data_IF_051906164204
#
_entry.id   IF_051906164204
#
_cell.length_a   1.000
_cell.length_b   1.000
_cell.length_c   1.000
_cell.angle_alpha   90.00
_cell.angle_beta   90.00
_cell.angle_gamma   90.00
#
_symmetry.space_group_name_H-M   'P 1'
#
loop_
_entity.id
_entity.type
_entity.pdbx_description
1 polymer ?
#
# COMPACT_ATOMS: atom_id res chain seq x y z
N UNK A 1 -2.96 19.59 -0.35
CA UNK A 1 -2.65 18.50 1.22
C UNK A 1 -3.30 19.49 2.04
N UNK A 2 -4.19 18.56 3.34
CA UNK A 2 -4.99 19.76 3.79
C UNK A 2 -5.10 19.11 5.24
N UNK A 3 -5.65 19.02 6.21
CA UNK A 3 -5.81 18.50 7.45
C UNK A 3 -7.06 18.25 7.20
N UNK A 4 -7.39 16.49 8.02
CA UNK A 4 -8.53 15.99 7.98
C UNK A 4 -8.31 15.29 6.46
N UNK A 5 -7.66 15.27 5.57
CA UNK A 5 -8.21 14.61 4.24
C UNK A 5 -7.15 12.84 3.86
N UNK A 6 -7.69 12.21 3.55
CA UNK A 6 -7.32 10.77 3.38
C UNK A 6 -6.19 10.96 2.42
N UNK A 7 -5.29 9.96 2.70
CA UNK A 7 -4.40 9.61 1.74
C UNK A 7 -3.94 8.53 1.64
N UNK A 8 -3.51 8.24 0.83
CA UNK A 8 -2.78 6.74 0.38
C UNK A 8 -1.15 7.06 0.25
N UNK A 9 -0.48 6.09 1.20
CA UNK A 9 0.95 5.85 0.38
C UNK A 9 1.76 5.24 -0.51
N UNK A 10 2.36 6.36 -1.29
CA UNK A 10 2.47 5.19 -2.78
C UNK A 10 4.11 4.81 -3.00
N UNK A 11 4.47 5.73 -2.05
CA UNK A 11 6.04 5.12 -1.66
C UNK A 11 6.70 5.63 -0.56
N UNK A 12 6.88 3.78 0.25
CA UNK A 12 7.62 3.71 1.14
C UNK A 12 8.56 3.16 1.51
N UNK A 13 9.74 3.63 0.40
CA UNK A 13 11.06 3.52 0.67
C UNK A 13 12.04 4.60 1.64
N UNK A 14 12.02 4.30 2.50
CA UNK A 14 13.08 4.81 3.28
C UNK A 14 14.41 4.66 3.25
N UNK A 15 15.24 5.53 3.76
CA UNK A 15 16.68 5.46 3.72
C UNK A 15 17.22 4.86 5.34
N UNK A 16 18.11 4.50 5.34
CA UNK A 16 18.42 3.43 7.09
C UNK A 16 18.26 4.10 7.91
N UNK A 17 18.90 5.39 7.40
CA UNK A 17 19.04 6.77 9.01
C UNK A 17 17.47 6.59 9.43
N UNK A 18 16.50 6.66 8.68
CA UNK A 18 15.42 7.42 8.75
C UNK A 18 14.43 6.24 9.55
N UNK A 19 14.82 4.72 8.77
CA UNK A 19 14.32 3.77 9.44
C UNK A 19 14.74 3.26 11.27
N UNK A 20 16.03 4.12 11.43
CA UNK A 20 16.34 3.71 12.45
C UNK A 20 16.05 4.61 13.91
N UNK A 21 15.27 5.95 13.54
CA UNK A 21 14.70 6.90 13.71
C UNK A 21 13.95 7.17 14.33
N UNK A 22 12.91 6.56 13.64
CA UNK A 22 11.02 6.66 13.50
C UNK A 22 10.37 5.32 13.97
N UNK A 23 9.94 5.67 15.02
CA UNK A 23 9.13 4.68 15.23
C UNK A 23 8.17 3.60 14.38
N UNK A 24 7.47 4.46 13.74
CA UNK A 24 6.52 4.22 12.90
C UNK A 24 6.73 4.67 11.37
N UNK A 25 6.98 3.54 10.25
CA UNK A 25 6.54 4.51 8.71
C UNK A 25 5.33 3.58 8.36
N UNK A 26 4.83 5.09 7.72
CA UNK A 26 4.19 4.41 6.09
C UNK A 26 4.26 3.17 5.32
N UNK A 27 3.23 2.67 5.52
CA UNK A 27 3.47 1.44 4.17
C UNK A 27 2.23 1.23 3.40
N UNK A 28 3.09 1.02 1.72
CA UNK A 28 2.38 1.45 0.60
C UNK A 28 1.66 0.90 0.27
N UNK A 29 0.70 1.37 0.12
CA UNK A 29 -1.42 1.20 -0.30
C UNK A 29 -1.93 1.09 0.79
N UNK A 30 -1.84 1.89 1.82
CA UNK A 30 -2.15 1.98 2.93
C UNK A 30 -2.74 3.32 3.24
N UNK A 31 -4.03 3.57 3.54
CA UNK A 31 -4.64 4.94 3.93
C UNK A 31 -4.31 5.27 4.98
N UNK A 32 -3.45 6.81 5.11
CA UNK A 32 -3.94 7.17 6.39
C UNK A 32 -4.80 8.81 6.26
N UNK A 33 -4.92 9.49 7.36
CA UNK A 33 -5.34 10.32 7.93
C UNK A 33 -4.38 12.06 8.18
N UNK A 34 -4.33 13.30 7.29
CA UNK A 34 -3.73 13.89 7.79
C UNK A 34 -4.38 14.45 9.01
N UNK A 35 -3.37 14.39 10.29
CA UNK A 35 -3.48 15.22 11.80
C UNK A 35 -2.69 16.78 11.25
N UNK A 36 -1.88 17.11 10.98
CA UNK A 36 -1.33 17.75 10.87
C UNK A 36 -0.29 18.31 9.43
N UNK A 37 -0.44 19.45 8.88
CA UNK A 37 0.59 19.91 7.93
C UNK A 37 1.55 21.27 8.18
N UNK A 38 2.73 20.54 7.99
CA UNK A 38 3.70 22.08 8.28
C UNK A 38 4.62 21.91 6.87
N UNK A 39 5.17 23.47 6.63
CA UNK A 39 6.44 23.67 5.81
C UNK A 39 7.74 22.74 6.64
N UNK A 40 8.34 21.99 6.03
CA UNK A 40 9.39 21.42 6.63
C UNK A 40 10.37 22.93 6.30
N UNK A 41 10.97 23.12 7.72
CA UNK A 41 12.31 24.06 7.22
C UNK A 41 12.87 22.56 7.38
N UNK A 42 14.11 22.75 6.64
CA UNK A 42 15.23 22.14 6.02
C UNK A 42 16.45 22.97 6.55
N UNK A 43 17.16 22.76 7.55
CA UNK A 43 17.87 23.81 8.22
C UNK A 43 18.36 24.93 7.44
N UNK A 44 17.91 26.29 8.08
CA UNK A 44 18.30 27.62 7.81
C UNK A 44 19.79 27.35 7.23
N UNK A 45 20.06 27.62 5.72
CA UNK A 45 21.01 27.57 4.81
C UNK A 45 20.38 28.25 3.97
N UNK A 46 21.02 29.21 3.95
CA UNK A 46 20.79 30.03 2.26
C UNK A 46 19.61 30.46 1.98
N UNK A 47 18.51 31.23 1.79
CA UNK A 47 17.47 31.63 1.01
C UNK A 47 17.87 31.30 -0.86
N UNK A 48 17.03 30.00 -1.02
CA UNK A 48 17.66 29.59 -2.22
C UNK A 48 16.83 27.55 -2.30
N UNK A 49 16.83 27.14 -0.98
CA UNK A 49 16.45 25.58 -0.94
C UNK A 49 14.72 25.33 -0.86
N UNK A 50 14.20 24.40 -1.25
CA UNK A 50 13.12 24.35 -1.61
C UNK A 50 12.22 23.95 -0.71
N UNK A 51 11.33 24.75 0.00
CA UNK A 51 9.84 23.96 1.04
C UNK A 51 9.80 22.90 0.79
N UNK A 52 9.71 22.03 1.75
CA UNK A 52 8.89 20.56 1.94
C UNK A 52 7.64 20.49 2.17
N UNK A 53 6.64 20.17 1.99
CA UNK A 53 5.63 20.26 3.12
C UNK A 53 5.89 18.57 3.74
N UNK A 54 5.94 18.82 4.90
CA UNK A 54 5.58 17.78 6.02
C UNK A 54 4.27 17.43 6.42
N UNK A 55 4.05 16.40 6.92
CA UNK A 55 2.73 15.55 7.03
C UNK A 55 3.12 15.42 8.18
N UNK A 56 1.78 15.16 9.61
CA UNK A 56 1.52 14.30 10.42
C UNK A 56 0.31 13.33 10.29
N UNK A 57 0.80 12.24 10.45
CA UNK A 57 -0.76 11.62 10.65
C UNK A 57 -1.57 11.03 11.96
N UNK A 58 -2.69 10.72 11.55
CA UNK A 58 -3.52 10.56 12.72
C UNK A 58 -2.91 9.26 13.23
N UNK A 59 -3.05 8.06 12.64
CA UNK A 59 -2.41 6.50 12.44
C UNK A 59 -1.18 6.25 13.18
N UNK A 60 -0.45 7.38 12.60
CA UNK A 60 1.30 7.28 12.98
C UNK A 60 1.57 8.62 13.82
N UNK A 61 2.49 8.21 15.22
CA UNK A 61 2.80 9.04 15.62
C UNK A 61 4.41 8.40 16.31
N UNK A 62 5.39 9.09 15.94
CA UNK A 62 6.40 9.23 16.32
C UNK A 62 6.98 9.99 17.48
N UNK A 63 8.14 9.69 18.03
CA UNK A 63 8.55 10.16 18.52
C UNK A 63 8.75 11.83 18.18
N UNK A 64 9.68 12.73 19.25
CA UNK A 64 10.12 14.24 18.89
C UNK A 64 11.49 13.89 18.36
N UNK A 65 11.90 14.73 17.24
CA UNK A 65 13.20 14.12 17.09
C UNK A 65 14.24 14.72 17.35
N UNK A 66 15.06 13.56 17.57
CA UNK A 66 16.31 13.64 18.69
C UNK A 66 17.44 14.47 17.86
N UNK A 67 17.37 14.77 16.69
CA UNK A 67 18.22 15.46 15.86
C UNK A 67 17.65 17.27 15.70
N UNK A 68 16.67 17.49 16.19
CA UNK A 68 15.79 18.64 15.95
C UNK A 68 15.64 19.58 17.12
N UNK A 69 16.44 20.72 17.59
CA UNK A 69 16.17 21.26 18.91
C UNK A 69 14.72 21.52 19.74
N UNK A 70 13.83 21.75 18.67
CA UNK A 70 12.50 21.97 18.45
C UNK A 70 11.47 21.20 18.86
N UNK A 71 12.21 19.81 18.83
CA UNK A 71 11.44 18.08 19.25
C UNK A 71 10.31 18.16 18.90
N UNK A 72 10.04 18.79 17.68
CA UNK A 72 9.23 18.50 16.16
C UNK A 72 9.00 17.28 16.32
N UNK A 73 7.63 16.60 16.07
CA UNK A 73 7.48 15.56 15.88
C UNK A 73 7.67 14.81 14.60
N UNK A 74 8.59 13.45 14.40
CA UNK A 74 9.07 13.31 12.90
C UNK A 74 7.57 13.18 11.93
N UNK A 75 7.35 13.38 10.78
CA UNK A 75 6.54 14.03 10.02
C UNK A 75 7.04 13.02 8.69
N UNK A 76 6.39 13.10 7.98
CA UNK A 76 6.63 12.85 6.35
C UNK A 76 6.12 13.66 5.55
N UNK A 77 7.66 13.32 4.35
CA UNK A 77 7.59 14.19 3.21
C UNK A 77 6.26 14.15 2.52
N UNK A 78 4.50 15.35 2.02
CA UNK A 78 4.09 14.45 1.44
C UNK A 78 4.06 14.13 0.15
N UNK A 79 4.82 14.13 -0.99
CA UNK A 79 5.26 13.51 -2.26
C UNK A 79 5.33 12.03 -1.84
N UNK A 80 5.45 11.29 -1.05
CA UNK A 80 5.38 9.75 -0.59
C UNK A 80 3.85 9.52 -0.63
N UNK A 81 2.75 10.49 -0.37
CA UNK A 81 1.36 9.90 -0.11
C UNK A 81 0.77 10.55 -1.50
N UNK A 82 -0.68 10.14 -2.15
CA UNK A 82 -1.38 10.48 -3.20
C UNK A 82 -3.08 10.98 -2.65
N UNK A 83 -3.92 11.92 -2.31
CA UNK A 83 -5.02 12.47 -2.02
C UNK A 83 -6.02 11.14 -2.44
N UNK A 84 -6.77 10.77 -1.73
CA UNK A 84 -7.49 9.19 -1.78
C UNK A 84 -8.86 10.42 -2.35
N UNK A 85 -9.34 10.49 -3.63
CA UNK A 85 -10.26 10.66 -3.77
C UNK A 85 -11.33 9.90 -3.68
N UNK A 86 -12.26 10.65 -2.87
CA UNK A 86 -13.71 10.15 -2.30
C UNK A 86 -14.76 10.22 -3.44
N UNK A 87 -14.80 8.75 -3.79
CA UNK A 87 -15.80 8.50 -5.11
C UNK A 87 -17.31 7.81 -4.13
N UNK A 88 -17.73 8.18 -4.73
CA UNK A 88 -19.30 8.14 -4.01
C UNK A 88 -19.45 6.66 -3.31
N UNK A 89 -20.19 6.28 -2.04
CA UNK A 89 -20.13 4.97 -1.94
C UNK A 89 -20.59 4.16 -2.81
N UNK A 90 -20.80 3.72 -3.59
CA UNK A 90 -21.39 2.75 -4.11
C UNK A 90 -20.32 1.66 -5.16
N UNK A 91 -19.06 1.91 -4.82
CA UNK A 91 -18.21 0.85 -5.39
C UNK A 91 -17.05 0.34 -4.54
N UNK A 92 -16.54 -0.02 -3.26
CA UNK A 92 -16.01 -0.31 -2.64
C UNK A 92 -16.04 -1.69 -1.60
N UNK A 93 -16.53 -2.65 -2.52
CA UNK A 93 -16.48 -4.06 -2.00
C UNK A 93 -15.71 -4.60 -3.08
N UNK A 94 -14.82 -5.63 -2.85
CA UNK A 94 -14.40 -6.86 -3.71
C UNK A 94 -13.07 -6.33 -4.71
N UNK A 95 -11.87 -6.44 -3.72
CA UNK A 95 -10.79 -6.68 -4.57
C UNK A 95 -10.44 -8.25 -4.44
N UNK A 96 -10.43 -8.90 -5.30
CA UNK A 96 -10.34 -10.33 -4.81
C UNK A 96 -8.95 -10.95 -4.73
N UNK A 97 -9.16 -11.83 -3.56
CA UNK A 97 -7.93 -12.85 -3.13
C UNK A 97 -8.73 -14.12 -3.30
N UNK A 98 -9.25 -14.69 -4.41
CA UNK A 98 -9.51 -15.78 -4.40
C UNK A 98 -8.64 -16.39 -6.32
N UNK A 99 -7.42 -16.96 -5.91
CA UNK A 99 -6.20 -17.61 -6.51
C UNK A 99 -7.43 -19.27 -6.88
N UNK A 100 -8.45 -19.59 -7.89
CA UNK A 100 -8.59 -20.96 -7.54
C UNK A 100 -7.13 -21.44 -8.40
N UNK A 101 -6.88 -22.32 -8.01
CA UNK A 101 -5.74 -23.57 -8.95
C UNK A 101 -6.16 -24.65 -8.91
N UNK A 102 -7.44 -25.19 -8.71
CA UNK A 102 -7.84 -27.01 -9.05
C UNK A 102 -8.38 -27.14 -10.39
N UNK A 103 -7.40 -27.52 -11.01
CA UNK A 103 -7.78 -28.39 -12.15
C UNK A 103 -7.02 -29.62 -12.35
N UNK A 104 -8.08 -30.44 -11.80
CA UNK A 104 -7.61 -31.69 -11.50
C UNK A 104 -8.00 -32.10 -13.21
N UNK A 105 -7.22 -32.91 -14.10
CA UNK A 105 -7.62 -33.86 -15.43
C UNK A 105 -8.78 -34.37 -15.13
N UNK A 106 -9.60 -34.70 -15.53
CA UNK A 106 -10.25 -35.81 -15.90
C UNK A 106 -10.32 -36.46 -17.13
N UNK A 107 -9.12 -37.16 -17.38
CA UNK A 107 -9.39 -38.08 -18.61
C UNK A 107 -9.94 -39.38 -18.07
N UNK A 108 -10.48 -40.05 -17.60
CA UNK A 108 -11.53 -41.14 -17.91
C UNK A 108 -12.60 -41.78 -18.60
N UNK A 109 -12.57 -42.03 -19.63
CA UNK A 109 -12.91 -42.44 -20.98
C UNK A 109 -13.05 -44.25 -20.68
N UNK A 110 -13.95 -45.32 -20.72
CA UNK A 110 -15.30 -45.22 -21.16
C UNK A 110 -15.83 -46.68 -20.25
N UNK A 111 -17.44 -46.99 -19.91
CA UNK A 111 -17.68 -47.39 -19.80
C UNK A 111 -17.87 -48.63 -20.47
N UNK A 112 -18.19 -49.79 -20.31
CA UNK A 112 -19.02 -51.01 -20.63
C UNK A 112 -19.37 -51.43 -22.15
N UNK A 113 -19.01 -51.98 -23.24
CA UNK A 113 -20.19 -53.11 -24.14
C UNK A 113 -20.22 -54.36 -23.97
N UNK A 114 -21.27 -55.12 -23.59
CA UNK A 114 -21.22 -56.83 -23.95
C UNK A 114 -21.38 -56.78 -25.76
N UNK A 115 -21.16 -58.28 -25.81
CA UNK A 115 -21.33 -59.05 -26.85
C UNK A 115 -20.50 -59.56 -28.27
N UNK A 116 -20.83 -60.81 -27.86
CA UNK A 116 -19.27 -61.24 -29.11
C UNK A 116 -19.74 -61.59 -30.74
N UNK A 117 -18.99 -62.13 -31.09
CA UNK A 117 -19.13 -62.35 -32.39
C UNK A 117 -17.73 -62.97 -33.34
N UNK A 118 -17.90 -64.18 -32.93
CA UNK A 118 -17.15 -64.71 -33.94
C UNK A 118 -17.67 -64.70 -35.24
N UNK A 119 -16.96 -65.07 -36.08
CA UNK A 119 -17.34 -65.77 -38.01
C UNK A 119 -16.39 -64.78 -38.98
N UNK A 120 -15.34 -65.55 -39.18
CA UNK A 120 -14.27 -64.54 -40.40
C UNK A 120 -14.49 -66.14 -41.00
N UNK A 121 -15.30 -66.11 -42.42
CA UNK A 121 -15.20 -66.64 -43.25
C UNK A 121 -15.67 -66.22 -44.57
N UNK A 122 -14.12 -66.01 -45.47
CA UNK A 122 -13.88 -66.23 -46.66
C UNK A 122 -12.49 -65.63 -47.06
#
# INVERSE_FOLDING_TARGET
>A
MMKGQKVVCINDRFPSLVKAIYKQLPVKGNTYTIREVFLGREKVIKAGDSATVGLLLTELVNPPDPLHRGQQELGFNSERFAPLEELPPEENSEEVRELVGAGADTGGWVPGGPGGGDYGAN
#
